data_IF_705822365146
#
_entry.id   IF_705822365146
#
_cell.length_a   1.000
_cell.length_b   1.000
_cell.length_c   1.000
_cell.angle_alpha   90.00
_cell.angle_beta   90.00
_cell.angle_gamma   90.00
#
_symmetry.space_group_name_H-M   'P 1'
#
loop_
_entity.id
_entity.type
_entity.pdbx_description
1 polymer ?
#
# COMPACT_ATOMS: atom_id res chain seq x y z
N UNK A 1 3.62 -27.02 -6.58
CA UNK A 1 3.34 -25.80 -5.90
C UNK A 1 3.68 -24.38 -6.58
N UNK A 2 2.57 -24.29 -7.45
CA UNK A 2 3.07 -23.07 -8.40
C UNK A 2 2.14 -21.96 -7.76
N UNK A 3 3.48 -21.48 -6.94
CA UNK A 3 3.71 -19.53 -7.29
C UNK A 3 3.80 -18.67 -7.80
N UNK A 4 2.26 -18.35 -8.60
CA UNK A 4 1.52 -17.81 -9.33
C UNK A 4 1.73 -16.20 -8.61
N UNK A 5 3.01 -15.48 -9.02
CA UNK A 5 3.51 -14.27 -8.45
C UNK A 5 2.34 -13.61 -9.36
N UNK A 6 1.68 -12.84 -9.05
CA UNK A 6 0.54 -12.31 -10.24
C UNK A 6 1.04 -11.41 -10.97
N UNK A 7 0.79 -11.17 -12.61
CA UNK A 7 1.49 -10.86 -13.48
C UNK A 7 1.92 -9.33 -12.99
N UNK A 8 3.17 -8.56 -12.73
CA UNK A 8 3.69 -7.41 -12.71
C UNK A 8 3.26 -6.70 -13.66
N UNK A 9 2.11 -5.70 -13.15
CA UNK A 9 1.77 -4.67 -13.96
C UNK A 9 2.36 -3.21 -13.52
N UNK A 10 2.97 -2.81 -14.37
CA UNK A 10 4.12 -1.73 -14.79
C UNK A 10 3.27 -0.39 -14.16
N UNK A 11 1.77 -0.27 -14.06
CA UNK A 11 1.25 0.48 -13.15
C UNK A 11 1.91 0.64 -11.61
N UNK A 12 1.83 -0.67 -10.99
CA UNK A 12 2.03 -1.11 -9.58
C UNK A 12 3.25 -0.58 -9.38
N UNK A 13 4.27 -0.66 -10.19
CA UNK A 13 6.13 -0.05 -9.95
C UNK A 13 6.13 1.18 -9.84
N UNK A 14 5.35 1.54 -11.00
CA UNK A 14 5.41 3.66 -10.57
C UNK A 14 5.18 3.77 -9.19
N UNK A 15 3.78 3.05 -9.07
CA UNK A 15 3.00 3.46 -7.75
C UNK A 15 3.85 2.99 -6.56
N UNK A 16 4.98 1.91 -6.34
CA UNK A 16 5.61 1.58 -5.41
C UNK A 16 7.07 2.65 -5.69
N UNK A 17 7.46 2.67 -6.73
CA UNK A 17 8.50 3.95 -6.56
C UNK A 17 8.52 5.32 -5.95
N UNK A 18 7.05 5.54 -6.37
CA UNK A 18 6.94 7.16 -6.08
C UNK A 18 6.22 6.76 -4.57
N UNK A 19 5.78 6.05 -4.03
CA UNK A 19 6.08 5.10 -2.26
C UNK A 19 7.00 5.34 -1.67
N UNK A 20 8.17 4.64 -2.75
CA UNK A 20 9.57 5.11 -1.97
C UNK A 20 9.97 6.20 -2.09
N UNK A 21 9.86 7.16 -3.30
CA UNK A 21 10.47 8.40 -3.09
C UNK A 21 9.83 9.40 -1.89
N UNK A 22 8.30 8.93 -1.61
CA UNK A 22 7.68 10.29 -0.87
C UNK A 22 8.61 9.87 0.40
N UNK A 23 8.68 8.56 0.85
CA UNK A 23 9.29 8.09 2.00
C UNK A 23 10.21 8.33 2.46
N UNK A 24 11.52 8.15 1.35
CA UNK A 24 12.68 8.90 1.44
C UNK A 24 12.66 9.90 1.79
N UNK A 25 11.55 11.29 1.42
CA UNK A 25 11.69 12.74 1.34
C UNK A 25 10.97 12.85 3.26
N UNK A 26 10.31 11.84 3.87
CA UNK A 26 9.53 12.06 4.81
C UNK A 26 11.14 11.94 5.76
N UNK A 27 11.78 10.48 5.49
CA UNK A 27 12.83 10.23 6.18
C UNK A 27 14.07 11.43 6.46
N UNK A 28 14.02 12.03 5.28
CA UNK A 28 14.80 13.35 5.00
C UNK A 28 14.15 14.04 6.04
N UNK A 29 13.42 14.52 6.86
CA UNK A 29 12.25 15.66 7.64
C UNK A 29 11.99 16.21 6.60
N UNK A 30 11.60 15.81 5.48
CA UNK A 30 10.30 16.31 4.64
C UNK A 30 10.74 17.64 3.53
N UNK A 31 10.09 18.33 2.78
CA UNK A 31 10.48 19.10 1.79
C UNK A 31 11.41 20.48 2.25
N UNK A 32 10.85 20.60 3.10
CA UNK A 32 12.13 21.70 3.96
C UNK A 32 13.44 21.41 4.09
N UNK A 33 13.63 20.39 4.38
CA UNK A 33 15.08 19.49 4.79
C UNK A 33 15.87 19.90 3.48
N UNK A 34 15.13 19.20 2.35
CA UNK A 34 15.30 18.90 0.91
C UNK A 34 16.01 20.16 0.29
N UNK A 35 15.39 21.38 0.34
CA UNK A 35 15.65 22.27 0.03
C UNK A 35 17.37 22.79 0.78
N UNK A 36 16.83 22.55 1.90
CA UNK A 36 18.34 22.81 2.91
C UNK A 36 19.72 21.77 2.85
N UNK A 37 19.37 21.37 2.03
CA UNK A 37 20.98 20.50 1.50
C UNK A 37 21.05 21.13 0.27
N UNK A 38 20.55 21.89 -0.64
CA UNK A 38 20.86 22.49 -1.77
C UNK A 38 21.60 21.83 -3.05
N UNK A 39 21.30 20.63 -3.00
CA UNK A 39 22.20 19.92 -3.72
C UNK A 39 21.04 19.24 -5.16
N UNK A 40 21.36 20.08 -6.25
CA UNK A 40 20.21 20.24 -6.93
C UNK A 40 20.24 18.77 -8.08
N UNK A 41 21.28 17.91 -7.71
CA UNK A 41 20.98 16.51 -8.41
C UNK A 41 20.49 15.75 -7.37
N UNK A 42 19.65 15.40 -5.88
CA UNK A 42 19.24 14.80 -5.27
C UNK A 42 17.75 14.42 -5.73
N UNK A 43 16.77 15.29 -6.24
CA UNK A 43 16.01 14.97 -6.61
C UNK A 43 15.89 13.70 -8.31
N UNK A 44 16.40 13.78 -9.26
CA UNK A 44 16.47 12.75 -9.68
C UNK A 44 17.57 11.87 -9.52
N UNK A 45 18.38 11.71 -8.41
CA UNK A 45 18.78 10.47 -8.14
C UNK A 45 18.40 9.62 -7.10
N UNK A 46 17.38 10.50 -6.25
CA UNK A 46 16.48 9.57 -5.39
C UNK A 46 15.22 8.81 -6.32
N UNK A 47 15.10 9.82 -7.45
CA UNK A 47 13.66 8.98 -8.12
C UNK A 47 14.56 7.50 -8.85
N UNK A 48 15.49 7.68 -9.40
CA UNK A 48 16.30 6.78 -9.96
C UNK A 48 16.29 5.69 -8.97
N UNK A 49 17.07 6.11 -8.14
CA UNK A 49 16.92 4.87 -6.63
C UNK A 49 15.84 4.19 -6.40
N UNK A 50 15.06 5.15 -6.07
CA UNK A 50 13.20 4.20 -5.70
C UNK A 50 12.67 3.49 -6.97
N UNK A 51 13.47 4.20 -8.37
CA UNK A 51 12.51 3.07 -9.49
C UNK A 51 13.82 1.98 -9.04
N UNK A 52 14.79 1.94 -8.90
CA UNK A 52 15.80 1.01 -9.08
C UNK A 52 15.05 -0.53 -7.66
N UNK A 53 15.01 0.61 -6.84
CA UNK A 53 14.87 -0.26 -5.58
C UNK A 53 13.15 -1.33 -5.49
N UNK A 54 12.30 -0.12 -6.56
CA UNK A 54 11.01 -1.12 -6.83
C UNK A 54 10.81 -1.98 -7.63
N UNK A 55 11.85 -1.73 -8.63
CA UNK A 55 12.08 -2.88 -9.90
C UNK A 55 12.75 -4.07 -9.39
N UNK A 56 13.77 -4.15 -8.56
CA UNK A 56 14.60 -5.10 -8.31
C UNK A 56 13.57 -6.19 -6.83
N UNK A 57 12.73 -5.45 -6.69
CA UNK A 57 12.32 -5.91 -5.29
C UNK A 57 11.03 -6.51 -5.57
N UNK A 58 10.40 -5.93 -7.00
CA UNK A 58 8.56 -5.74 -6.89
C UNK A 58 8.66 -6.98 -8.29
N UNK A 59 9.82 -6.96 -9.19
CA UNK A 59 9.76 -7.54 -10.25
C UNK A 59 10.82 -8.53 -10.41
N UNK A 60 10.84 -9.31 -11.28
CA UNK A 60 11.86 -10.62 -11.50
C UNK A 60 12.82 -10.04 -12.53
N UNK A 61 13.09 -8.25 -12.71
CA UNK A 61 14.39 -8.15 -13.47
C UNK A 61 15.79 -8.37 -13.18
N UNK A 62 16.56 -9.02 -13.97
CA UNK A 62 18.14 -8.57 -13.88
C UNK A 62 18.31 -7.01 -13.84
N UNK A 63 19.58 -6.59 -13.15
CA UNK A 63 20.19 -5.89 -12.99
C UNK A 63 20.40 -4.78 -14.21
N UNK A 64 20.41 -5.75 -14.96
CA UNK A 64 20.97 -4.99 -16.94
C UNK A 64 19.60 -5.03 -17.38
N UNK A 65 18.51 -5.50 -17.07
CA UNK A 65 16.77 -5.06 -17.67
C UNK A 65 16.65 -3.77 -16.85
N UNK A 66 16.76 -3.57 -15.37
CA UNK A 66 16.79 -2.29 -14.65
C UNK A 66 17.58 -1.59 -15.28
N UNK A 67 18.57 -1.62 -15.71
CA UNK A 67 19.53 -0.10 -16.44
C UNK A 67 19.09 -0.07 -17.62
N UNK A 68 18.22 -1.09 -18.62
CA UNK A 68 17.74 -0.60 -20.12
C UNK A 68 16.56 0.12 -19.86
N UNK A 69 15.80 -0.33 -18.62
CA UNK A 69 14.68 0.22 -18.63
C UNK A 69 14.49 1.68 -18.16
N UNK A 70 15.39 1.96 -17.50
CA UNK A 70 16.07 3.36 -16.86
C UNK A 70 16.35 4.22 -17.30
N UNK A 71 17.41 3.66 -18.74
CA UNK A 71 18.07 4.42 -19.37
C UNK A 71 18.95 5.00 -18.71
N UNK A 72 19.45 3.99 -17.83
CA UNK A 72 21.14 4.07 -16.66
C UNK A 72 22.05 2.98 -17.14
N UNK A 73 23.10 3.20 -16.49
CA UNK A 73 24.39 1.90 -16.96
C UNK A 73 23.90 0.65 -15.71
N UNK A 74 24.45 -0.42 -15.92
CA UNK A 74 24.42 -1.52 -15.24
C UNK A 74 25.41 -1.36 -13.47
N UNK A 75 26.10 -0.36 -13.75
CA UNK A 75 27.14 0.09 -12.79
C UNK A 75 25.92 0.97 -11.90
N UNK A 76 25.19 2.06 -12.54
CA UNK A 76 24.40 2.85 -11.62
C UNK A 76 23.54 1.87 -10.55
N UNK A 77 23.20 0.82 -11.22
CA UNK A 77 21.87 -0.17 -10.59
C UNK A 77 22.74 -0.79 -9.65
N UNK A 78 23.71 -1.30 -9.78
CA UNK A 78 24.91 -2.09 -8.74
C UNK A 78 25.16 -1.09 -7.60
N UNK A 79 25.54 0.44 -7.92
CA UNK A 79 25.87 1.26 -6.92
C UNK A 79 24.71 1.32 -6.08
N UNK A 80 23.61 1.94 -6.73
CA UNK A 80 22.42 1.67 -5.94
C UNK A 80 22.23 0.78 -4.76
N UNK A 81 22.20 -0.47 -5.31
CA UNK A 81 21.54 -1.42 -4.64
C UNK A 81 22.79 -1.90 -3.60
N UNK A 82 24.26 -1.44 -3.67
CA UNK A 82 25.08 -1.62 -2.87
C UNK A 82 25.19 -0.50 -1.98
N UNK A 83 24.33 0.28 -2.15
CA UNK A 83 24.45 1.81 -0.81
C UNK A 83 24.22 1.00 0.35
N UNK A 84 25.07 1.85 1.34
CA UNK A 84 25.10 1.33 3.03
C UNK A 84 24.08 1.95 3.01
N UNK A 85 23.05 1.99 4.21
CA UNK A 85 21.81 2.62 4.36
C UNK A 85 22.62 3.49 5.96
N UNK A 86 23.63 2.68 6.65
CA UNK A 86 24.34 3.62 7.73
C UNK A 86 25.07 5.01 7.50
N UNK A 87 25.35 4.78 6.34
CA UNK A 87 26.03 6.31 5.75
C UNK A 87 25.48 7.33 5.87
N UNK A 88 23.67 7.08 4.99
CA UNK A 88 22.63 7.96 5.22
C UNK A 88 22.85 8.79 6.45
N UNK A 89 22.72 7.99 7.44
CA UNK A 89 22.48 8.66 9.20
C UNK A 89 23.75 9.38 9.46
N UNK A 90 25.21 8.88 9.08
CA UNK A 90 26.07 10.28 9.01
C UNK A 90 26.28 11.13 8.48
N UNK A 91 26.12 11.17 6.89
CA UNK A 91 25.81 12.18 6.07
C UNK A 91 24.59 13.34 6.80
N UNK A 92 23.38 12.48 6.81
CA UNK A 92 22.42 13.47 7.62
C UNK A 92 22.94 14.30 9.34
N UNK A 93 23.54 13.65 9.81
CA UNK A 93 24.56 14.16 11.09
C UNK A 93 25.44 15.38 10.72
N UNK A 94 25.85 15.48 9.59
CA UNK A 94 26.74 16.07 8.95
C UNK A 94 28.46 15.57 9.61
N UNK A 95 28.55 14.01 9.99
CA UNK A 95 29.80 13.43 10.05
C UNK A 95 30.34 13.17 8.73
N UNK A 96 30.13 12.87 8.05
CA UNK A 96 30.39 12.43 6.99
C UNK A 96 30.18 13.59 5.20
N UNK A 97 31.05 13.92 4.61
CA UNK A 97 31.07 14.79 3.48
C UNK A 97 30.71 13.59 2.06
N UNK A 98 30.54 12.79 2.21
CA UNK A 98 30.74 11.36 1.19
C UNK A 98 29.35 11.78 0.57
N UNK A 99 29.30 12.20 -0.24
CA UNK A 99 27.42 12.47 -1.56
C UNK A 99 27.37 10.95 -1.73
N UNK A 100 28.17 10.53 -2.19
CA UNK A 100 27.91 9.21 -3.52
C UNK A 100 26.84 8.13 -2.59
N UNK A 101 26.27 7.80 -3.24
CA UNK A 101 25.09 6.71 -2.72
C UNK A 101 24.31 6.87 -1.90
N UNK A 102 24.17 8.28 -1.05
CA UNK A 102 23.02 8.48 -0.39
C UNK A 102 21.62 8.34 -0.63
N UNK A 103 21.30 8.90 -1.85
CA UNK A 103 20.04 8.29 -2.55
C UNK A 103 19.65 7.21 -2.27
N UNK A 104 20.83 6.35 -3.03
CA UNK A 104 20.26 4.46 -2.84
C UNK A 104 19.93 4.28 -1.24
N UNK A 105 21.34 4.56 -0.38
CA UNK A 105 20.71 4.02 1.10
C UNK A 105 19.36 4.45 1.77
N UNK A 106 18.85 6.10 1.31
CA UNK A 106 17.72 6.42 1.78
C UNK A 106 16.88 5.44 0.80
N UNK A 107 16.76 5.70 -0.24
CA UNK A 107 15.55 4.28 -0.90
C UNK A 107 15.27 2.86 -0.36
N UNK A 108 16.32 2.35 0.09
CA UNK A 108 16.28 0.94 0.95
C UNK A 108 15.88 1.41 2.09
N UNK A 109 16.26 2.20 2.92
CA UNK A 109 15.91 2.32 4.33
C UNK A 109 13.82 2.85 4.23
N UNK A 110 13.79 3.68 3.25
CA UNK A 110 11.87 3.54 2.66
C UNK A 110 11.13 2.80 2.51
N UNK A 111 11.80 1.73 1.32
CA UNK A 111 11.80 0.46 1.26
C UNK A 111 11.04 -0.23 2.33
N UNK A 112 11.93 -0.40 3.36
CA UNK A 112 11.71 -1.21 4.48
C UNK A 112 10.70 -0.98 5.30
N UNK A 113 10.78 0.47 5.33
CA UNK A 113 9.92 1.21 6.41
C UNK A 113 8.19 0.72 5.77
N UNK A 114 8.14 0.99 4.64
CA UNK A 114 7.21 0.77 3.78
C UNK A 114 6.76 -0.44 4.11
N UNK A 115 7.55 -2.06 4.18
CA UNK A 115 7.21 -3.02 4.03
C UNK A 115 6.87 -3.47 5.55
N UNK A 116 7.72 -3.10 6.70
CA UNK A 116 7.38 -3.56 7.87
C UNK A 116 6.08 -2.82 8.39
N UNK A 117 5.76 -1.48 7.82
CA UNK A 117 4.30 -0.93 8.03
C UNK A 117 2.96 -1.54 7.35
N UNK A 118 3.82 -2.28 5.93
CA UNK A 118 2.59 -2.88 5.26
C UNK A 118 2.21 -4.49 6.17
N UNK A 119 3.41 -4.92 6.87
CA UNK A 119 3.39 -6.33 7.48
C UNK A 119 2.21 -5.67 9.04
N UNK A 120 2.77 -4.78 9.39
CA UNK A 120 1.97 -4.67 10.75
C UNK A 120 0.44 -4.66 10.35
N UNK A 121 0.27 -4.12 9.34
CA UNK A 121 -0.92 -3.51 8.83
C UNK A 121 -1.98 -5.02 8.62
N UNK A 122 -1.37 -5.81 8.09
CA UNK A 122 -2.18 -7.06 7.72
C UNK A 122 -2.05 -8.14 8.80
N UNK A 123 -1.22 -7.67 9.71
CA UNK A 123 -1.24 -8.72 11.22
C UNK A 123 -2.26 -8.31 11.84
N UNK A 124 -2.75 -6.72 12.07
CA UNK A 124 -3.57 -6.13 12.73
C UNK A 124 -4.79 -7.00 12.14
N UNK A 125 -4.89 -6.95 10.74
CA UNK A 125 -6.25 -7.13 9.97
C UNK A 125 -6.51 -8.50 10.69
N UNK A 126 -6.15 -9.06 10.59
CA UNK A 126 -6.06 -10.74 10.90
C UNK A 126 -6.08 -10.67 12.22
N UNK A 127 -6.02 -10.20 13.26
CA UNK A 127 -6.36 -10.28 14.83
C UNK A 127 -7.72 -9.62 14.62
N UNK A 128 -8.11 -8.56 14.22
CA UNK A 128 -9.65 -8.00 14.13
C UNK A 128 -10.58 -8.77 13.42
N UNK A 129 -10.07 -9.35 12.14
CA UNK A 129 -10.88 -10.12 11.85
C UNK A 129 -11.11 -11.58 12.84
N UNK A 130 -10.28 -12.07 13.35
CA UNK A 130 -10.53 -13.42 14.54
C UNK A 130 -11.01 -12.65 15.39
N UNK A 131 -10.76 -11.37 16.08
CA UNK A 131 -11.84 -10.57 16.80
C UNK A 131 -13.15 -10.30 16.74
N UNK A 132 -13.04 -10.19 15.26
CA UNK A 132 -14.62 -10.14 15.13
C UNK A 132 -15.45 -11.31 14.23
N UNK A 133 -15.01 -12.28 14.39
CA UNK A 133 -15.36 -13.38 14.38
C UNK A 133 -15.75 -14.26 15.71
N UNK A 134 -15.15 -14.15 16.76
CA UNK A 134 -15.34 -14.35 17.53
C UNK A 134 -16.60 -13.67 18.55
N UNK A 135 -16.46 -12.22 18.38
CA UNK A 135 -17.57 -11.96 18.44
C UNK A 135 -18.92 -12.11 18.01
N UNK A 136 -18.97 -12.58 16.73
CA UNK A 136 -19.99 -13.02 15.53
C UNK A 136 -20.51 -11.99 14.58
N UNK A 137 -19.73 -10.91 14.71
CA UNK A 137 -19.72 -9.20 14.03
C UNK A 137 -18.80 -9.18 12.67
N UNK A 138 -18.09 -10.41 12.15
CA UNK A 138 -17.60 -10.62 10.81
C UNK A 138 -18.05 -9.83 9.94
N UNK A 139 -19.48 -10.16 9.67
CA UNK A 139 -20.39 -9.83 8.41
C UNK A 139 -20.44 -8.38 8.21
N UNK A 140 -20.45 -7.62 9.48
CA UNK A 140 -20.37 -6.29 9.65
C UNK A 140 -18.72 -5.70 8.56
N UNK A 141 -17.98 -6.11 8.75
CA UNK A 141 -16.15 -5.94 8.86
C UNK A 141 -16.98 -6.30 6.76
N UNK A 142 -17.27 -7.07 6.84
CA UNK A 142 -17.56 -7.67 5.08
C UNK A 142 -18.30 -6.78 4.35
N UNK A 143 -19.31 -6.65 5.06
CA UNK A 143 -20.30 -6.01 4.46
C UNK A 143 -19.93 -4.07 4.06
N UNK A 144 -19.02 -3.79 5.14
CA UNK A 144 -18.45 -2.47 4.95
C UNK A 144 -17.22 -2.34 3.99
N UNK A 145 -16.52 -3.51 3.75
CA UNK A 145 -15.14 -4.00 3.39
C UNK A 145 -15.61 -3.56 1.16
N UNK A 146 -16.41 -4.21 1.33
CA UNK A 146 -17.24 -4.54 -0.24
C UNK A 146 -18.05 -3.12 -0.52
N UNK A 147 -18.72 -2.35 0.21
CA UNK A 147 -19.43 -1.03 -0.32
C UNK A 147 -18.31 -0.20 0.12
N UNK A 148 -17.35 -0.14 0.24
CA UNK A 148 -15.89 0.83 0.15
C UNK A 148 -16.13 1.98 -1.08
N UNK A 149 -15.89 2.93 -0.87
CA UNK A 149 -16.70 3.86 -1.93
C UNK A 149 -17.88 4.07 -3.31
N UNK A 150 -19.03 3.22 -2.38
CA UNK A 150 -20.21 3.45 -2.45
C UNK A 150 -20.39 4.89 -2.15
N UNK A 151 -21.61 5.71 -2.71
CA UNK A 151 -22.22 6.82 -2.85
C UNK A 151 -23.44 6.94 -2.15
N UNK A 152 -23.35 7.39 -0.73
CA UNK A 152 -25.21 7.29 -0.32
C UNK A 152 -25.79 8.52 -0.43
N UNK A 153 -26.86 8.45 -0.10
CA UNK A 153 -27.97 7.20 -0.36
C UNK A 153 -27.89 6.30 -1.43
N UNK A 154 -27.90 5.16 -1.19
CA UNK A 154 -28.32 3.87 -2.33
C UNK A 154 -29.59 2.87 -1.95
N UNK A 155 -29.69 2.60 -3.48
CA UNK A 155 -30.82 2.08 -3.40
C UNK A 155 -30.38 0.06 -3.20
N UNK A 156 -31.35 -0.58 -2.95
CA UNK A 156 -30.84 -2.35 -3.17
C UNK A 156 -30.11 -2.74 -4.30
N UNK A 157 -30.28 -2.36 -5.69
CA UNK A 157 -29.74 -2.57 -7.09
C UNK A 157 -28.10 -2.27 -6.16
N UNK A 158 -28.06 -1.44 -6.08
CA UNK A 158 -26.29 -0.70 -6.16
C UNK A 158 -26.08 -1.72 -4.35
N UNK A 159 -26.76 -2.05 -3.64
CA UNK A 159 -25.95 -2.87 -2.29
C UNK A 159 -25.89 -4.48 -3.32
N UNK A 160 -26.79 -4.70 -4.15
CA UNK A 160 -26.85 -5.99 -4.19
C UNK A 160 -25.64 -6.51 -5.25
N UNK A 161 -25.18 -5.26 -6.43
CA UNK A 161 -23.65 -5.78 -6.92
C UNK A 161 -22.72 -5.42 -6.44
N UNK A 162 -22.60 -5.39 -5.45
CA UNK A 162 -21.39 -5.30 -4.58
C UNK A 162 -21.46 -6.86 -3.32
N UNK A 163 -22.92 -7.50 -2.99
CA UNK A 163 -22.56 -8.00 -2.07
C UNK A 163 -23.21 -9.56 -2.52
N UNK A 164 -23.43 -9.64 -3.46
CA UNK A 164 -24.18 -10.78 -4.28
C UNK A 164 -23.38 -12.27 -3.80
N UNK A 165 -24.11 -13.06 -3.71
CA UNK A 165 -23.42 -14.45 -3.11
C UNK A 165 -23.03 -14.30 -2.27
N UNK A 166 -23.13 -13.11 -0.78
CA UNK A 166 -22.73 -13.60 0.59
C UNK A 166 -23.84 -14.11 0.99
N UNK A 167 -23.30 -14.29 2.23
CA UNK A 167 -24.28 -15.02 3.67
C UNK A 167 -23.97 -15.02 4.87
N UNK A 168 -25.18 -14.11 5.54
CA UNK A 168 -24.84 -13.82 7.16
C UNK A 168 -25.93 -15.04 7.82
N UNK A 169 -24.79 -15.55 8.91
CA UNK A 169 -25.37 -16.08 9.84
C UNK A 169 -26.35 -17.82 8.88
N UNK A 170 -25.88 -17.83 7.79
CA UNK A 170 -26.78 -18.73 6.96
C UNK A 170 -27.71 -18.08 5.93
N UNK A 171 -28.50 -16.88 6.21
CA UNK A 171 -29.37 -16.08 5.62
C UNK A 171 -28.88 -15.94 4.13
N UNK A 172 -29.24 -16.01 3.00
CA UNK A 172 -28.80 -15.03 1.56
C UNK A 172 -28.66 -13.73 1.83
N UNK A 173 -27.71 -12.93 1.51
CA UNK A 173 -27.25 -11.53 1.96
C UNK A 173 -28.98 -10.88 0.84
N UNK A 174 -29.50 -11.49 0.23
CA UNK A 174 -30.73 -11.43 -1.30
C UNK A 174 -31.86 -11.24 -0.51
N UNK A 175 -31.76 -12.01 -0.01
CA UNK A 175 -33.56 -12.31 1.39
C UNK A 175 -33.20 -10.71 2.40
N UNK A 176 -32.02 -10.84 2.78
CA UNK A 176 -32.10 -9.63 3.93
C UNK A 176 -31.98 -8.44 3.42
N UNK A 177 -31.51 -8.13 2.01
CA UNK A 177 -31.64 -7.12 1.99
C UNK A 177 -32.76 -6.73 1.28
N UNK A 178 -34.21 -8.05 0.64
CA UNK A 178 -35.15 -7.50 0.04
C UNK A 178 -36.08 -6.95 1.26
N UNK A 179 -35.90 -7.09 2.87
CA UNK A 179 -36.51 -6.57 3.92
C UNK A 179 -35.87 -5.23 4.38
N UNK A 180 -34.92 -4.80 3.95
CA UNK A 180 -34.68 -3.01 4.09
C UNK A 180 -35.75 -2.58 3.57
N UNK A 181 -35.70 -1.30 4.63
CA UNK A 181 -35.99 -0.28 4.10
C UNK A 181 -35.26 0.68 2.75
N UNK A 182 -35.33 1.12 2.11
CA UNK A 182 -34.71 2.05 1.25
C UNK A 182 -35.46 3.51 0.75
N UNK A 183 -34.37 4.13 0.40
CA UNK A 183 -33.47 4.39 0.63
C UNK A 183 -31.99 4.68 1.64
N UNK A 184 -31.25 3.61 1.65
CA UNK A 184 -30.56 3.63 2.80
C UNK A 184 -29.45 4.82 2.43
N UNK A 185 -29.44 5.71 3.70
CA UNK A 185 -28.59 7.00 3.71
C UNK A 185 -27.36 6.99 4.24
N UNK A 186 -27.07 5.99 5.33
CA UNK A 186 -25.41 6.32 5.38
C UNK A 186 -25.18 4.26 6.15
N UNK A 187 -23.87 4.12 5.78
CA UNK A 187 -22.40 2.70 6.04
C UNK A 187 -23.49 2.41 7.78
N UNK A 188 -23.56 3.41 8.28
CA UNK A 188 -24.18 2.77 9.72
C UNK A 188 -25.31 2.44 9.79
N UNK A 189 -26.04 3.48 9.29
CA UNK A 189 -27.56 2.85 8.96
C UNK A 189 -27.80 1.53 8.16
N UNK A 190 -27.06 1.30 7.21
CA UNK A 190 -27.32 0.00 6.60
C UNK A 190 -26.68 -1.46 7.49
N UNK A 191 -25.75 -1.21 7.92
CA UNK A 191 -25.47 -2.19 8.90
C UNK A 191 -26.44 -2.11 10.10
N UNK A 192 -26.83 -1.40 10.62
CA UNK A 192 -28.32 -1.36 11.67
C UNK A 192 -29.30 -1.84 10.94
N UNK A 193 -29.85 -1.56 9.66
CA UNK A 193 -30.95 -2.50 8.91
C UNK A 193 -30.31 -3.64 8.63
N UNK A 194 -29.16 -4.30 8.45
CA UNK A 194 -29.09 -5.19 8.12
C UNK A 194 -29.21 -6.57 9.71
N UNK A 195 -28.21 -5.71 10.99
CA UNK A 195 -28.33 -6.58 12.36
C UNK A 195 -29.58 -6.83 12.80
N UNK A 196 -30.44 -5.84 12.18
CA UNK A 196 -32.09 -5.99 12.42
C UNK A 196 -32.51 -7.42 12.06
N UNK A 197 -32.39 -7.30 10.84
CA UNK A 197 -32.94 -8.27 10.39
C UNK A 197 -32.26 -9.98 10.43
N UNK A 198 -31.25 -9.79 10.77
CA UNK A 198 -30.37 -11.03 10.96
C UNK A 198 -30.64 -11.09 12.41
N UNK A 199 -31.25 -10.26 13.75
CA UNK A 199 -31.85 -11.19 14.78
C UNK A 199 -32.92 -12.11 14.36
N UNK A 200 -32.61 -12.82 15.09
CA UNK A 200 -33.95 -13.97 15.30
C UNK A 200 -34.82 -13.35 16.23
#
# INVERSE_FOLDING_TARGET
MEVIGKPVNERNIDAVAERIFHESIRILGGLKNLVEYRNLTWLPSLAEAAYVIALKNESIKTNREIAEYLGITEQTVKNILSADENRVMEYLKGESREKEHVAGGIAKLAYRAIKEHRDNLDERMEIMEESARSLGVDWAVHVLSNIKGLNFPVEKEDLLERLKGYQIRGKPIEDILDSLEYPIKSPAELLHAIREAIKD
#
